data_IF_726161994770
#
_entry.id   IF_726161994770
#
_cell.length_a   1.000
_cell.length_b   1.000
_cell.length_c   1.000
_cell.angle_alpha   90.00
_cell.angle_beta   90.00
_cell.angle_gamma   90.00
#
_symmetry.space_group_name_H-M   'P 1'
#
loop_
_entity.id
_entity.type
_entity.pdbx_description
1 polymer ?
#
# COMPACT_ATOMS: atom_id res chain seq x y z
N UNK A 1 35.15 -7.61 6.80
CA UNK A 1 35.76 -7.46 5.37
C UNK A 1 34.33 -6.64 4.47
N UNK A 2 34.26 -5.39 4.53
CA UNK A 2 32.83 -4.87 3.96
C UNK A 2 32.93 -4.87 2.21
N UNK A 3 31.96 -5.60 1.57
CA UNK A 3 32.23 -5.75 0.16
C UNK A 3 31.31 -4.62 -0.43
N UNK A 4 32.51 -3.81 -0.95
CA UNK A 4 32.47 -2.13 -1.57
C UNK A 4 30.74 -2.68 -2.88
N UNK A 5 30.06 -1.71 -2.26
CA UNK A 5 29.28 -1.46 -3.30
C UNK A 5 29.55 -0.55 -4.25
N UNK A 6 29.99 -1.49 -5.50
CA UNK A 6 30.93 -0.92 -6.72
C UNK A 6 29.32 -0.03 -7.55
N UNK A 7 29.24 1.27 -7.54
CA UNK A 7 28.73 1.56 -8.91
C UNK A 7 27.47 1.22 -9.87
N UNK A 8 26.46 1.45 -9.28
CA UNK A 8 25.46 1.72 -10.20
C UNK A 8 25.30 2.10 -11.98
N UNK A 9 25.78 1.27 -12.55
CA UNK A 9 25.54 1.62 -14.18
C UNK A 9 24.66 1.67 -14.06
N UNK A 10 23.38 2.08 -14.18
CA UNK A 10 21.97 1.77 -14.10
C UNK A 10 21.92 3.02 -14.94
N UNK A 11 22.56 3.84 -15.31
CA UNK A 11 22.19 5.41 -15.76
C UNK A 11 21.97 5.23 -17.53
N UNK A 12 22.28 4.14 -17.56
CA UNK A 12 22.20 3.83 -19.42
C UNK A 12 21.07 2.42 -19.86
N UNK A 13 20.64 2.22 -18.50
CA UNK A 13 19.85 1.12 -18.22
C UNK A 13 18.41 1.51 -18.46
N UNK A 14 17.65 1.84 -19.73
CA UNK A 14 16.64 2.41 -19.54
C UNK A 14 15.49 1.83 -18.30
N UNK A 15 14.95 2.95 -17.56
CA UNK A 15 14.47 2.79 -16.26
C UNK A 15 13.61 1.64 -16.42
N UNK A 16 13.24 0.71 -15.59
CA UNK A 16 12.36 -0.18 -14.87
C UNK A 16 11.28 -0.19 -15.81
N UNK A 17 11.16 1.18 -16.04
CA UNK A 17 9.58 1.59 -16.76
C UNK A 17 9.77 1.36 -18.05
N UNK A 18 11.02 1.72 -18.85
CA UNK A 18 11.08 1.83 -20.33
C UNK A 18 11.38 0.23 -20.32
N UNK A 19 12.02 -0.61 -19.78
CA UNK A 19 12.21 -1.98 -19.72
C UNK A 19 11.13 -2.41 -19.85
N UNK A 20 10.08 -2.15 -19.06
CA UNK A 20 9.20 -2.81 -18.81
C UNK A 20 7.71 -2.61 -20.20
N UNK A 21 8.11 -0.84 -20.85
CA UNK A 21 7.30 -0.69 -21.92
C UNK A 21 7.59 -1.73 -23.20
N UNK A 22 9.27 -1.49 -23.49
CA UNK A 22 9.85 -2.19 -24.41
C UNK A 22 9.65 -3.80 -24.25
N UNK A 23 9.82 -4.39 -23.17
CA UNK A 23 9.09 -6.25 -22.71
C UNK A 23 8.26 -6.15 -23.58
N UNK A 24 6.76 -5.47 -22.94
CA UNK A 24 5.23 -5.56 -23.46
C UNK A 24 5.33 -5.52 -25.16
N UNK A 25 5.58 -4.50 -25.59
CA UNK A 25 6.18 -4.29 -27.71
C UNK A 25 6.80 -5.68 -27.78
N UNK A 26 7.96 -6.16 -27.60
CA UNK A 26 8.80 -7.40 -28.05
C UNK A 26 7.88 -8.84 -27.99
N UNK A 27 6.90 -8.72 -26.82
CA UNK A 27 6.13 -9.78 -26.18
C UNK A 27 5.11 -9.83 -27.58
N UNK A 28 4.72 -8.93 -28.06
CA UNK A 28 3.39 -8.78 -28.70
C UNK A 28 4.04 -8.98 -30.29
N UNK A 29 5.18 -8.75 -30.64
CA UNK A 29 5.57 -9.84 -31.70
C UNK A 29 5.56 -10.86 -31.60
N UNK A 30 6.48 -11.36 -30.94
CA UNK A 30 6.34 -12.99 -30.41
C UNK A 30 4.90 -13.33 -30.26
N UNK A 31 4.19 -12.74 -29.99
CA UNK A 31 2.48 -13.64 -29.75
C UNK A 31 2.08 -13.69 -31.37
N UNK A 32 2.57 -13.11 -32.46
CA UNK A 32 2.07 -12.94 -33.90
C UNK A 32 3.11 -14.12 -34.17
N UNK A 33 4.16 -14.35 -33.98
CA UNK A 33 5.00 -15.21 -34.67
C UNK A 33 4.69 -17.28 -33.97
N UNK A 34 4.11 -16.76 -32.37
CA UNK A 34 3.37 -17.98 -31.71
C UNK A 34 2.06 -18.81 -32.12
N UNK A 35 1.26 -17.65 -32.93
CA UNK A 35 -0.08 -17.54 -33.63
C UNK A 35 0.30 -17.91 -34.59
N UNK A 36 1.15 -17.76 -35.57
CA UNK A 36 1.41 -18.45 -36.84
C UNK A 36 1.85 -20.25 -36.45
N UNK A 37 2.59 -20.34 -35.88
CA UNK A 37 2.94 -21.44 -35.59
C UNK A 37 2.27 -22.66 -34.59
N UNK A 38 0.61 -21.98 -33.95
CA UNK A 38 -0.34 -23.20 -33.58
C UNK A 38 -0.08 -22.92 -32.06
N UNK A 39 1.13 -22.59 -31.54
CA UNK A 39 1.76 -22.52 -30.09
C UNK A 39 0.78 -22.32 -29.17
N UNK A 40 -0.52 -22.73 -28.62
CA UNK A 40 -1.64 -22.37 -28.17
C UNK A 40 -0.95 -21.63 -26.63
N UNK A 41 -0.55 -22.98 -25.93
CA UNK A 41 0.28 -22.58 -24.57
C UNK A 41 1.59 -21.86 -24.60
N UNK A 42 2.25 -21.58 -25.59
CA UNK A 42 3.24 -20.33 -25.52
C UNK A 42 2.33 -18.63 -26.47
N UNK A 43 1.53 -18.80 -27.11
CA UNK A 43 0.57 -17.57 -27.06
C UNK A 43 -0.20 -17.30 -25.75
N UNK A 44 -0.30 -18.47 -24.55
CA UNK A 44 -1.06 -18.12 -23.39
C UNK A 44 -0.01 -17.16 -22.30
N UNK A 45 0.94 -17.47 -22.73
CA UNK A 45 2.14 -17.43 -21.47
C UNK A 45 2.53 -16.00 -21.83
N UNK A 46 2.59 -15.49 -22.99
CA UNK A 46 3.29 -14.22 -23.54
C UNK A 46 2.13 -13.53 -23.44
N UNK A 47 0.88 -13.67 -23.89
CA UNK A 47 -0.18 -12.92 -23.07
C UNK A 47 -0.15 -12.75 -22.15
N UNK A 48 0.11 -13.53 -21.06
CA UNK A 48 0.20 -13.16 -19.71
C UNK A 48 1.37 -12.29 -19.02
N UNK A 49 2.28 -12.42 -19.51
CA UNK A 49 3.96 -11.42 -19.44
C UNK A 49 3.67 -10.15 -20.22
N UNK A 50 2.57 -9.93 -21.45
CA UNK A 50 2.65 -8.89 -22.06
C UNK A 50 1.45 -7.77 -20.72
N UNK A 51 0.53 -8.26 -20.12
CA UNK A 51 -0.60 -7.98 -19.15
C UNK A 51 0.51 -7.37 -18.20
N UNK A 52 1.26 -8.57 -17.48
CA UNK A 52 2.47 -7.93 -16.24
C UNK A 52 3.02 -7.07 -16.29
N UNK A 53 3.70 -6.99 -17.83
CA UNK A 53 4.39 -5.77 -18.00
C UNK A 53 3.85 -4.59 -18.10
N UNK A 54 2.81 -4.54 -19.19
CA UNK A 54 1.94 -3.00 -19.27
C UNK A 54 1.64 -3.12 -17.38
N UNK A 55 1.25 -3.51 -16.67
CA UNK A 55 0.83 -3.68 -15.28
C UNK A 55 2.10 -2.89 -14.50
N UNK A 56 3.52 -3.21 -14.52
CA UNK A 56 4.54 -2.47 -13.81
C UNK A 56 4.22 -1.22 -14.19
N UNK A 57 4.27 -0.83 -15.71
CA UNK A 57 3.91 0.38 -16.34
C UNK A 57 2.94 1.47 -15.52
N UNK A 58 1.86 0.96 -15.46
CA UNK A 58 0.78 1.31 -15.12
C UNK A 58 0.81 2.20 -13.31
N UNK A 59 1.45 0.73 -13.18
CA UNK A 59 1.35 1.17 -11.15
C UNK A 59 2.44 2.08 -10.99
N UNK A 60 3.78 1.96 -11.46
CA UNK A 60 4.89 3.60 -11.33
C UNK A 60 4.47 4.31 -11.72
N UNK A 61 3.24 4.59 -12.89
CA UNK A 61 2.78 6.11 -13.70
C UNK A 61 1.83 6.04 -12.62
N UNK A 62 1.21 5.72 -11.89
CA UNK A 62 0.39 5.73 -10.63
C UNK A 62 1.08 6.15 -9.34
N UNK A 63 2.28 5.69 -8.92
CA UNK A 63 2.86 5.78 -7.94
C UNK A 63 3.72 6.72 -8.00
N UNK A 64 4.03 7.72 -8.95
CA UNK A 64 4.21 9.22 -8.81
C UNK A 64 3.19 10.10 -8.52
N UNK A 65 2.01 9.92 -8.35
CA UNK A 65 1.05 10.40 -7.60
C UNK A 65 0.64 10.49 -6.29
N UNK A 66 1.66 9.16 -5.74
CA UNK A 66 1.32 8.55 -4.42
C UNK A 66 2.62 9.23 -3.65
N UNK A 67 3.95 10.02 -4.34
CA UNK A 67 4.98 10.14 -3.65
C UNK A 67 5.24 11.28 -3.66
N UNK A 68 4.00 12.02 -2.99
CA UNK A 68 4.31 13.71 -2.20
C UNK A 68 3.98 13.97 -1.07
N UNK A 69 3.51 12.45 -0.19
CA UNK A 69 3.66 12.86 0.91
C UNK A 69 3.91 11.80 1.41
N UNK A 70 5.54 11.91 2.12
CA UNK A 70 5.33 12.17 3.30
C UNK A 70 6.97 12.86 3.84
N UNK A 71 7.06 14.33 3.53
CA UNK A 71 8.26 14.99 4.39
C UNK A 71 7.98 15.17 5.71
N UNK A 72 8.53 15.00 6.68
CA UNK A 72 8.44 14.97 8.04
C UNK A 72 6.88 15.39 8.81
N UNK A 73 6.95 14.37 9.60
CA UNK A 73 5.78 14.65 10.92
C UNK A 73 6.55 13.45 11.98
N UNK A 74 7.15 14.14 12.86
CA UNK A 74 7.14 13.67 14.19
C UNK A 74 7.57 12.40 14.68
N UNK A 75 8.28 11.34 14.49
CA UNK A 75 8.85 10.27 15.87
C UNK A 75 9.71 10.78 16.56
N UNK A 76 9.46 11.68 17.92
CA UNK A 76 9.63 11.60 19.04
C UNK A 76 9.16 11.32 20.38
N UNK A 77 8.71 9.70 19.97
CA UNK A 77 7.60 8.95 21.20
C UNK A 77 8.34 8.85 22.07
N UNK A 78 8.06 10.18 23.35
CA UNK A 78 8.89 9.35 25.14
C UNK A 78 7.67 10.00 25.87
N UNK A 79 6.94 9.67 26.52
CA UNK A 79 6.17 9.99 27.30
C UNK A 79 4.88 9.49 27.80
N UNK A 80 4.09 9.07 28.75
CA UNK A 80 3.20 8.53 28.38
C UNK A 80 1.37 8.43 28.97
N UNK A 81 0.68 8.05 28.30
CA UNK A 81 -0.90 7.84 28.21
C UNK A 81 -1.87 9.46 28.74
N UNK A 82 -2.75 9.07 29.22
CA UNK A 82 -3.82 9.72 28.81
C UNK A 82 -4.68 10.54 29.87
N UNK A 83 -4.87 12.18 29.74
CA UNK A 83 -6.21 12.12 31.04
C UNK A 83 -7.13 13.19 30.15
N UNK A 84 -8.29 12.43 29.86
CA UNK A 84 -9.42 13.19 29.24
C UNK A 84 -9.97 14.32 30.43
N UNK A 85 -9.84 15.52 30.41
CA UNK A 85 -10.86 16.25 31.65
C UNK A 85 -12.15 16.48 30.60
N UNK A 86 -12.57 15.52 31.26
CA UNK A 86 -13.78 15.46 30.71
C UNK A 86 -14.85 15.49 32.21
N UNK A 87 -15.22 16.42 33.24
CA UNK A 87 -16.11 16.74 34.31
C UNK A 87 -17.25 17.74 34.01
N UNK A 88 -17.90 17.81 33.09
CA UNK A 88 -18.92 18.00 33.26
C UNK A 88 -20.22 17.02 32.47
N UNK A 89 -20.40 16.32 33.55
CA UNK A 89 -21.58 15.40 33.51
C UNK A 89 -22.81 15.95 35.25
N UNK A 90 -23.76 17.18 33.90
CA UNK A 90 -25.60 17.41 34.54
C UNK A 90 -25.71 15.54 34.54
N UNK A 91 -26.24 15.34 35.90
CA UNK A 91 -27.19 14.36 36.15
C UNK A 91 -28.20 14.86 37.47
N UNK A 92 -29.40 15.84 36.73
CA UNK A 92 -30.24 15.82 37.70
C UNK A 92 -31.48 14.28 37.77
N UNK A 93 -32.08 14.53 38.69
CA UNK A 93 -32.61 13.48 39.46
C UNK A 93 -32.46 12.40 39.63
N UNK A 94 -32.74 11.69 40.93
CA UNK A 94 -33.77 10.48 41.80
C UNK A 94 -34.24 10.78 42.91
N UNK A 95 -35.24 10.65 42.80
CA UNK A 95 -36.59 11.22 43.74
C UNK A 95 -36.14 10.59 45.02
N UNK A 96 -36.88 11.41 46.15
CA UNK A 96 -36.78 11.29 47.28
C UNK A 96 -38.19 10.02 47.41
N UNK A 97 -37.56 8.61 47.74
CA UNK A 97 -38.71 7.71 47.77
C UNK A 97 -38.53 7.58 49.64
N UNK A 98 -39.48 7.46 50.21
CA UNK A 98 -40.13 7.23 51.60
C UNK A 98 -40.25 6.16 51.42
N UNK A 99 -39.63 5.08 52.91
CA UNK A 99 -39.99 4.21 53.94
C UNK A 99 -38.97 3.80 54.43
N UNK A 100 -38.90 4.29 55.83
CA UNK A 100 -39.52 3.54 57.00
C UNK A 100 -39.00 2.41 57.49
N UNK A 101 -38.04 2.50 58.67
CA UNK A 101 -38.02 1.52 59.10
C UNK A 101 -38.45 0.60 60.35
N UNK A 102 -38.67 -0.49 59.64
CA UNK A 102 -39.61 -1.39 60.76
C UNK A 102 -38.70 -1.98 61.48
N UNK A 103 -39.14 -2.36 62.93
CA UNK A 103 -38.24 -2.97 64.00
C UNK A 103 -38.78 -4.43 64.10
N UNK A 104 -37.87 -5.54 65.06
CA UNK A 104 -37.90 -6.51 65.63
C UNK A 104 -36.50 -6.95 65.77
N UNK A 105 -36.32 -7.47 67.57
CA UNK A 105 -36.82 -7.89 68.39
C UNK A 105 -36.18 -7.25 70.10
#
# INVERSE_FOLDING_TARGET
>A
MALRSGNSSSDRDGGPVEAAGYLSEAISELIQIAQVHRLDMLCYLLDMARLEAGEIVRLRAGCCAQRSETVHAGYERSGPNPHPVSAFQDQGAERRVHRGPGGTD
#
